data_IF_904749372332
#
_entry.id   IF_904749372332
#
_cell.length_a   1.000
_cell.length_b   1.000
_cell.length_c   1.000
_cell.angle_alpha   90.00
_cell.angle_beta   90.00
_cell.angle_gamma   90.00
#
_symmetry.space_group_name_H-M   'P 1'
#
loop_
_entity.id
_entity.type
_entity.pdbx_description
1 polymer ?
#
# COMPACT_ATOMS: atom_id res chain seq x y z
N UNK A 1 -1.71 10.99 3.38
CA UNK A 1 -2.61 11.64 4.76
C UNK A 1 -2.69 10.28 5.75
N UNK A 2 -3.52 9.47 4.91
CA UNK A 2 -3.92 8.39 5.94
C UNK A 2 -2.73 7.64 7.33
N UNK A 3 -2.02 7.48 6.32
CA UNK A 3 -0.97 6.51 7.01
C UNK A 3 0.15 7.96 8.18
N UNK A 4 0.14 8.78 8.16
CA UNK A 4 0.86 10.39 8.86
C UNK A 4 -0.22 10.25 9.87
N UNK A 5 -1.27 10.19 10.10
CA UNK A 5 -2.14 10.73 10.90
C UNK A 5 -2.88 9.61 12.11
N UNK A 6 -3.62 8.21 11.17
CA UNK A 6 -3.73 7.46 11.54
C UNK A 6 -2.85 6.25 12.05
N UNK A 7 -3.50 5.25 12.84
CA UNK A 7 -2.62 4.23 13.19
C UNK A 7 -3.59 3.00 12.61
N UNK A 8 -2.92 2.15 12.87
CA UNK A 8 -4.04 0.72 11.95
C UNK A 8 -4.45 0.13 13.17
N UNK A 9 -4.37 0.38 14.64
CA UNK A 9 -5.81 0.03 15.88
C UNK A 9 -6.54 1.25 15.46
N UNK A 10 -6.95 2.38 15.17
CA UNK A 10 -7.97 3.00 15.27
C UNK A 10 -8.45 2.80 13.74
N UNK A 11 -7.45 2.54 12.77
CA UNK A 11 -8.18 2.35 11.39
C UNK A 11 -9.28 0.64 11.73
N UNK A 12 -8.75 -0.19 12.28
CA UNK A 12 -9.00 -1.63 12.82
C UNK A 12 -10.55 -1.06 13.62
N UNK A 13 -10.22 -0.37 14.53
CA UNK A 13 -11.66 0.29 15.61
C UNK A 13 -13.09 0.85 14.57
N UNK A 14 -12.29 1.44 13.79
CA UNK A 14 -13.85 2.32 12.27
C UNK A 14 -14.23 0.71 11.79
N UNK A 15 -13.68 0.15 11.11
CA UNK A 15 -14.13 -1.07 10.56
C UNK A 15 -15.01 -2.04 11.66
N UNK A 16 -14.48 -2.37 12.85
CA UNK A 16 -15.45 -2.70 14.12
C UNK A 16 -16.61 -1.86 13.99
N UNK A 17 -16.84 -1.02 14.12
CA UNK A 17 -18.17 -0.24 14.57
C UNK A 17 -18.65 0.44 13.40
N UNK A 18 -18.31 -0.23 12.41
CA UNK A 18 -19.13 0.12 11.34
C UNK A 18 -19.07 1.31 10.47
N UNK A 19 -17.83 2.16 10.75
CA UNK A 19 -18.50 3.59 10.40
C UNK A 19 -17.55 4.07 9.40
N UNK A 20 -18.14 4.77 8.63
CA UNK A 20 -18.18 4.73 7.35
C UNK A 20 -16.44 5.47 6.99
N UNK A 21 -15.95 6.58 8.10
CA UNK A 21 -14.70 6.86 8.05
C UNK A 21 -13.02 5.64 7.61
N UNK A 22 -13.83 4.25 8.22
CA UNK A 22 -13.00 3.55 8.42
C UNK A 22 -12.32 3.00 6.39
N UNK A 23 -14.04 3.45 5.75
CA UNK A 23 -13.57 2.68 4.49
C UNK A 23 -12.83 3.81 3.56
N UNK A 24 -13.25 4.81 3.89
CA UNK A 24 -12.49 6.08 3.44
C UNK A 24 -11.12 5.96 3.66
N UNK A 25 -11.22 5.59 4.55
CA UNK A 25 -9.47 6.05 4.89
C UNK A 25 -8.58 4.83 4.39
N UNK A 26 -9.49 3.17 4.23
CA UNK A 26 -8.89 2.51 3.33
C UNK A 26 -8.22 3.01 2.21
N UNK A 27 -9.33 3.19 1.07
CA UNK A 27 -9.69 3.71 0.01
C UNK A 27 -8.50 4.73 -0.44
N UNK A 28 -8.28 6.01 0.80
CA UNK A 28 -7.52 6.62 0.46
C UNK A 28 -5.60 6.31 0.82
N UNK A 29 -5.83 5.29 1.72
CA UNK A 29 -4.09 4.47 1.90
C UNK A 29 -4.04 3.91 0.49
N UNK A 30 -5.22 2.75 -0.16
CA UNK A 30 -4.66 2.17 -1.65
C UNK A 30 -4.70 2.86 -2.57
N UNK A 31 -5.66 4.05 -2.38
CA UNK A 31 -5.41 4.65 -4.18
C UNK A 31 -3.78 5.15 -3.68
N UNK A 32 -3.02 5.61 -2.77
CA UNK A 32 -2.05 6.24 -2.32
C UNK A 32 -0.57 5.24 -2.40
N UNK A 33 -1.25 3.99 -2.50
CA UNK A 33 -0.27 3.10 -2.66
C UNK A 33 -0.35 2.79 -4.04
N UNK A 34 -1.13 2.28 -4.75
CA UNK A 34 -1.48 2.34 -6.28
C UNK A 34 -1.15 2.89 -6.87
N UNK A 35 -0.83 4.29 -6.54
CA UNK A 35 -0.28 5.60 -7.38
C UNK A 35 1.15 5.23 -6.88
N UNK A 36 1.60 5.41 -6.03
CA UNK A 36 3.32 5.17 -5.32
C UNK A 36 3.56 3.84 -6.19
N UNK A 37 3.49 2.95 -6.46
CA UNK A 37 3.32 1.48 -7.00
C UNK A 37 3.87 1.99 -8.92
N UNK A 38 2.82 2.72 -9.61
CA UNK A 38 2.45 3.01 -11.08
C UNK A 38 3.74 3.66 -10.88
N UNK A 39 4.62 4.94 -9.97
CA UNK A 39 5.36 5.80 -10.00
C UNK A 39 6.73 4.95 -10.07
N UNK A 40 6.83 4.08 -8.97
CA UNK A 40 8.06 2.92 -9.23
C UNK A 40 8.37 2.17 -10.02
N UNK A 41 7.17 1.39 -10.78
CA UNK A 41 7.29 1.27 -11.89
C UNK A 41 7.67 2.09 -13.27
N UNK A 42 7.14 3.22 -12.80
CA UNK A 42 7.68 4.17 -14.39
C UNK A 42 9.18 4.22 -14.21
N UNK A 43 9.31 4.86 -13.00
CA UNK A 43 10.89 5.19 -13.11
C UNK A 43 11.73 3.67 -13.25
N UNK A 44 11.68 2.75 -12.77
CA UNK A 44 12.38 1.43 -13.13
C UNK A 44 12.11 1.30 -14.48
N UNK A 45 11.29 1.54 -15.42
CA UNK A 45 11.50 1.01 -17.04
C UNK A 45 12.31 2.27 -17.43
N UNK A 46 12.29 3.55 -17.00
CA UNK A 46 13.57 4.15 -17.41
C UNK A 46 14.67 4.08 -17.14
N UNK A 47 14.90 3.52 -16.15
CA UNK A 47 16.52 2.87 -15.82
C UNK A 47 16.93 1.37 -15.81
N UNK A 48 15.81 1.25 -16.70
CA UNK A 48 16.05 -0.73 -17.26
C UNK A 48 15.85 -1.71 -16.06
N UNK A 49 15.86 -1.22 -15.29
CA UNK A 49 15.59 -2.47 -14.27
C UNK A 49 14.26 -2.46 -13.68
N UNK A 50 13.49 -2.33 -14.67
CA UNK A 50 12.30 -2.90 -14.48
C UNK A 50 11.64 -4.53 -13.59
N UNK A 51 12.67 -5.07 -14.19
CA UNK A 51 13.13 -7.35 -13.95
C UNK A 51 13.20 -7.54 -12.65
N UNK A 52 14.21 -6.39 -12.14
CA UNK A 52 14.56 -6.48 -10.59
C UNK A 52 13.64 -5.63 -9.67
N UNK A 53 13.13 -4.55 -10.37
CA UNK A 53 11.98 -4.40 -9.62
C UNK A 53 10.80 -5.04 -9.26
N UNK A 54 10.21 -5.89 -9.82
CA UNK A 54 9.13 -6.41 -10.04
C UNK A 54 9.62 -7.65 -9.26
N UNK A 55 10.58 -8.67 -9.43
CA UNK A 55 11.51 -9.71 -8.54
C UNK A 55 11.28 -9.37 -7.07
N UNK A 56 11.88 -8.27 -6.63
CA UNK A 56 11.57 -7.53 -5.14
C UNK A 56 10.73 -7.27 -4.32
N UNK A 57 9.85 -6.52 -5.61
CA UNK A 57 7.86 -6.47 -5.15
C UNK A 57 7.39 -7.51 -4.39
N UNK A 58 7.77 -8.31 -5.53
CA UNK A 58 7.04 -9.90 -5.04
C UNK A 58 7.40 -10.75 -4.11
N UNK A 59 8.52 -10.52 -3.73
CA UNK A 59 9.27 -11.30 -2.81
C UNK A 59 8.93 -10.77 -1.30
N UNK A 60 8.78 -9.51 -1.57
CA UNK A 60 8.21 -8.52 -0.55
C UNK A 60 6.99 -8.88 -0.09
N UNK A 61 5.85 -9.38 -0.99
CA UNK A 61 4.61 -9.81 -1.07
C UNK A 61 4.76 -11.36 -0.50
N UNK A 62 4.82 -12.44 -0.61
CA UNK A 62 5.54 -13.44 -0.45
C UNK A 62 5.54 -13.64 1.10
N UNK A 63 7.06 -12.88 1.89
CA UNK A 63 7.49 -12.21 2.74
C UNK A 63 6.28 -12.41 3.88
N UNK A 64 5.47 -11.52 2.98
CA UNK A 64 4.40 -10.75 4.17
C UNK A 64 3.08 -12.39 4.74
N UNK A 65 3.10 -12.80 3.59
CA UNK A 65 2.32 -13.97 3.39
C UNK A 65 2.49 -15.06 4.65
N UNK A 66 3.40 -15.42 4.64
CA UNK A 66 4.51 -16.58 5.83
C UNK A 66 4.55 -16.47 7.08
N UNK A 67 3.98 -14.96 7.59
CA UNK A 67 4.62 -14.18 8.58
C UNK A 67 2.88 -14.20 9.32
#
# INVERSE_FOLDING_TARGET
PTCRHYSRAYIRHLLKAKEMLGMRLCVLHNLYFYNKMMEEIRSAIEEHRFAEYKRSKLEGFLMKENE
#
